data_IF_063124878819
#
_entry.id   IF_063124878819
#
_cell.length_a   1.000
_cell.length_b   1.000
_cell.length_c   1.000
_cell.angle_alpha   90.00
_cell.angle_beta   90.00
_cell.angle_gamma   90.00
#
_symmetry.space_group_name_H-M   'P 1'
#
loop_
_entity.id
_entity.type
_entity.pdbx_description
1 polymer ?
#
# COMPACT_ATOMS: atom_id res chain seq x y z
N UNK A 1 -30.18 -33.15 57.82
CA UNK A 1 -30.87 -33.75 56.48
C UNK A 1 -30.83 -33.36 55.40
N UNK A 2 -29.86 -32.97 54.37
CA UNK A 2 -30.21 -32.89 53.23
C UNK A 2 -29.13 -33.86 52.25
N UNK A 3 -30.15 -34.28 51.23
CA UNK A 3 -29.38 -35.10 50.38
C UNK A 3 -29.02 -34.74 49.37
N UNK A 4 -27.30 -34.53 49.21
CA UNK A 4 -26.71 -34.01 47.71
C UNK A 4 -26.63 -35.57 47.13
N UNK A 5 -27.94 -35.39 45.93
CA UNK A 5 -27.51 -36.28 45.20
C UNK A 5 -26.31 -36.28 44.26
N UNK A 6 -25.38 -36.79 44.08
CA UNK A 6 -24.37 -36.57 42.77
C UNK A 6 -24.44 -36.62 41.48
N UNK A 7 -24.70 -35.61 40.09
CA UNK A 7 -24.91 -36.56 38.70
C UNK A 7 -24.01 -37.70 38.42
N UNK A 8 -24.08 -38.61 37.74
CA UNK A 8 -23.94 -39.98 37.23
C UNK A 8 -22.47 -39.18 36.53
N UNK A 9 -21.55 -40.26 36.48
CA UNK A 9 -20.22 -39.53 35.26
C UNK A 9 -20.85 -41.06 34.62
N UNK A 10 -21.02 -40.30 33.64
CA UNK A 10 -21.20 -40.69 31.98
C UNK A 10 -20.20 -41.28 31.20
N UNK A 11 -19.90 -42.65 31.66
CA UNK A 11 -18.44 -43.07 31.10
C UNK A 11 -18.47 -43.49 29.74
N UNK A 12 -18.42 -43.19 29.14
CA UNK A 12 -18.13 -42.77 27.64
C UNK A 12 -17.35 -44.23 27.20
N UNK A 13 -17.70 -45.40 26.22
CA UNK A 13 -17.12 -46.37 26.18
C UNK A 13 -16.19 -45.95 25.21
N UNK A 14 -14.88 -46.56 25.22
CA UNK A 14 -14.05 -46.73 24.00
C UNK A 14 -14.24 -46.00 22.97
N UNK A 15 -13.93 -44.75 22.87
CA UNK A 15 -13.31 -44.07 21.89
C UNK A 15 -11.62 -44.27 22.33
N UNK A 16 -10.98 -44.66 21.78
CA UNK A 16 -9.52 -44.94 21.45
C UNK A 16 -8.94 -43.39 20.84
N UNK A 17 -8.49 -42.70 21.48
CA UNK A 17 -8.13 -41.48 20.78
C UNK A 17 -7.28 -41.60 19.95
N UNK A 18 -7.56 -41.56 18.35
CA UNK A 18 -6.55 -42.44 17.87
C UNK A 18 -5.75 -41.15 17.20
N UNK A 19 -4.82 -40.90 17.81
CA UNK A 19 -3.70 -39.87 17.54
C UNK A 19 -3.39 -40.64 16.27
N UNK A 20 -3.86 -40.96 15.22
CA UNK A 20 -3.30 -40.54 13.26
C UNK A 20 -3.99 -38.86 13.46
N UNK A 21 -2.65 -37.83 13.85
CA UNK A 21 -2.44 -36.52 13.24
C UNK A 21 -2.39 -37.18 11.79
N UNK A 22 -3.72 -37.57 11.06
CA UNK A 22 -3.57 -37.44 9.50
C UNK A 22 -2.96 -35.94 9.41
N UNK A 23 -2.06 -35.66 8.83
CA UNK A 23 -1.38 -34.44 7.78
C UNK A 23 -2.34 -33.75 6.96
N UNK A 24 -3.48 -32.81 7.78
CA UNK A 24 -4.22 -32.79 6.95
C UNK A 24 -4.40 -31.23 6.28
N UNK A 25 -3.31 -31.37 5.73
CA UNK A 25 -3.14 -29.95 4.47
C UNK A 25 -2.91 -28.67 5.19
N UNK A 26 -2.74 -28.57 6.17
CA UNK A 26 -2.70 -27.46 7.19
C UNK A 26 -1.78 -26.37 6.35
N UNK A 27 -0.85 -26.67 5.92
CA UNK A 27 0.23 -25.83 5.47
C UNK A 27 -0.25 -25.11 3.86
N UNK A 28 -1.49 -25.83 3.04
CA UNK A 28 -1.71 -24.83 2.34
C UNK A 28 -2.78 -23.85 2.42
N UNK A 29 -3.55 -23.63 3.35
CA UNK A 29 -4.10 -22.57 3.37
C UNK A 29 -3.91 -22.06 4.37
N UNK A 30 -2.36 -21.74 5.51
CA UNK A 30 -1.45 -21.25 5.91
C UNK A 30 -0.78 -20.20 5.22
N UNK A 31 -0.73 -20.83 3.80
CA UNK A 31 0.31 -20.44 2.72
C UNK A 31 -0.92 -19.41 1.58
N UNK A 32 -2.18 -19.08 1.96
CA UNK A 32 -2.96 -18.44 1.11
C UNK A 32 -2.87 -17.29 2.60
N UNK A 33 -2.70 -17.02 2.81
CA UNK A 33 -2.68 -15.98 4.78
C UNK A 33 -1.02 -15.42 4.22
N UNK A 34 -0.24 -15.33 3.74
CA UNK A 34 0.93 -15.01 2.72
C UNK A 34 0.65 -13.78 2.23
N UNK A 35 -0.71 -13.82 1.52
CA UNK A 35 -0.48 -12.76 0.50
C UNK A 35 -1.56 -11.59 0.87
N UNK A 36 -1.65 -11.62 2.24
CA UNK A 36 -1.74 -10.40 2.64
C UNK A 36 -0.76 -8.93 2.41
N UNK A 37 -1.52 -8.01 2.02
CA UNK A 37 -0.80 -6.80 1.64
C UNK A 37 -0.18 -6.66 3.41
N UNK A 38 1.12 -6.01 2.85
CA UNK A 38 1.61 -5.65 3.60
C UNK A 38 1.66 -4.33 4.38
N UNK A 39 0.68 -3.54 3.71
CA UNK A 39 0.37 -2.22 3.52
C UNK A 39 -0.98 -2.05 3.71
N UNK A 40 -1.54 -1.64 4.73
CA UNK A 40 -3.31 -1.51 5.17
C UNK A 40 -3.71 -0.67 4.43
N UNK A 41 -4.76 -0.80 3.48
CA UNK A 41 -5.46 -0.18 2.71
C UNK A 41 -6.43 1.37 3.55
N UNK A 42 -5.86 2.51 3.09
CA UNK A 42 -6.04 3.68 3.79
C UNK A 42 -7.97 4.46 3.30
N UNK A 43 -8.57 3.20 2.96
CA UNK A 43 -9.79 3.52 2.87
C UNK A 43 -10.09 2.70 4.23
N UNK A 44 -9.98 1.25 4.24
CA UNK A 44 -10.07 0.34 5.19
C UNK A 44 -9.97 0.90 6.66
N UNK A 45 -8.46 1.74 6.71
CA UNK A 45 -7.69 2.18 7.76
C UNK A 45 -8.97 3.32 8.54
N UNK A 46 -9.43 4.42 7.94
CA UNK A 46 -10.49 5.53 8.03
C UNK A 46 -11.57 4.55 8.34
N UNK A 47 -11.93 3.58 7.96
CA UNK A 47 -13.75 2.76 8.02
C UNK A 47 -14.30 3.19 6.77
N UNK A 48 -13.62 3.47 5.70
CA UNK A 48 -14.31 4.12 4.78
C UNK A 48 -14.40 3.28 3.72
N UNK A 49 -15.89 3.10 3.09
CA UNK A 49 -15.98 2.33 1.76
C UNK A 49 -15.29 2.87 0.44
N UNK A 50 -15.09 2.38 -0.54
CA UNK A 50 -14.17 3.00 -1.54
C UNK A 50 -15.04 3.39 -2.23
N UNK A 51 -15.90 2.61 -2.58
CA UNK A 51 -17.36 2.33 -3.32
C UNK A 51 -18.65 2.42 -2.59
N UNK A 52 -19.73 3.67 -2.75
CA UNK A 52 -19.73 5.01 -3.56
C UNK A 52 -18.01 5.53 -2.81
N UNK A 53 -17.02 6.37 -3.52
CA UNK A 53 -16.37 7.39 -3.34
C UNK A 53 -16.36 8.04 -1.72
N UNK A 54 -15.97 8.34 -0.89
CA UNK A 54 -16.43 9.41 0.28
C UNK A 54 -15.92 11.11 0.14
N UNK A 55 -16.83 11.41 0.70
CA UNK A 55 -16.82 13.04 0.83
C UNK A 55 -15.92 13.28 1.84
N UNK A 56 -15.47 14.61 1.31
CA UNK A 56 -13.85 15.09 2.09
C UNK A 56 -14.84 15.49 3.50
N UNK A 57 -16.42 15.71 3.97
CA UNK A 57 -16.67 15.65 5.19
C UNK A 57 -16.97 14.52 5.84
N UNK A 58 -16.65 13.69 5.07
CA UNK A 58 -16.64 12.41 5.86
C UNK A 58 -15.18 11.64 6.06
N UNK A 59 -14.44 11.58 5.11
CA UNK A 59 -12.52 11.42 5.81
C UNK A 59 -12.18 12.49 6.84
N UNK A 60 -12.88 13.96 7.00
CA UNK A 60 -13.01 14.75 8.21
C UNK A 60 -13.62 14.29 9.46
N UNK A 61 -14.45 13.84 9.58
CA UNK A 61 -15.28 13.23 10.98
C UNK A 61 -14.90 11.98 10.62
N UNK A 62 -14.60 10.58 10.24
CA UNK A 62 -13.71 9.42 10.37
C UNK A 62 -12.29 10.11 11.14
N UNK A 63 -11.31 10.82 10.83
CA UNK A 63 -10.52 11.03 10.95
C UNK A 63 -10.59 11.65 12.56
N UNK A 64 -11.23 12.57 12.83
CA UNK A 64 -12.03 13.16 14.07
C UNK A 64 -11.71 11.99 14.94
N UNK A 65 -12.53 11.16 14.87
CA UNK A 65 -13.06 10.55 15.71
C UNK A 65 -11.87 9.40 15.81
N UNK A 66 -11.08 8.70 14.90
CA UNK A 66 -10.67 7.95 15.37
C UNK A 66 -8.64 8.66 15.84
N UNK A 67 -8.85 9.84 15.64
CA UNK A 67 -7.86 10.76 16.48
C UNK A 67 -8.31 10.57 17.33
N UNK A 68 -9.36 11.11 18.35
CA UNK A 68 -9.71 11.07 19.49
C UNK A 68 -9.28 9.61 20.24
N UNK A 69 -9.81 8.33 19.70
CA UNK A 69 -9.38 6.93 20.26
C UNK A 69 -7.88 6.54 20.35
N UNK A 70 -7.16 7.11 19.44
CA UNK A 70 -5.92 6.45 19.28
C UNK A 70 -5.06 7.54 19.56
N UNK A 71 -5.58 8.85 20.52
CA UNK A 71 -4.42 9.74 20.71
C UNK A 71 -3.21 9.10 22.11
N UNK A 72 -2.11 9.42 22.09
CA UNK A 72 -0.71 8.28 23.18
C UNK A 72 -1.01 9.18 24.15
N UNK A 73 -1.49 10.73 24.57
CA UNK A 73 -2.19 11.03 25.83
C UNK A 73 -3.31 10.56 26.65
N UNK A 74 -4.54 10.07 26.21
CA UNK A 74 -5.31 9.22 26.56
C UNK A 74 -5.07 7.68 26.41
N UNK A 75 -4.02 6.97 26.27
CA UNK A 75 -3.81 5.58 26.31
C UNK A 75 -2.86 5.10 27.65
N UNK A 76 -3.10 3.94 28.00
CA UNK A 76 -2.44 3.22 28.86
C UNK A 76 -0.57 3.02 28.70
N UNK A 77 0.19 3.38 29.22
CA UNK A 77 2.05 2.99 29.24
C UNK A 77 2.30 1.55 28.16
N UNK A 78 1.35 0.80 28.46
CA UNK A 78 2.02 -0.97 27.31
C UNK A 78 1.07 -0.50 26.43
N UNK A 79 0.17 0.69 25.67
CA UNK A 79 -0.34 1.00 24.51
C UNK A 79 0.18 1.97 23.95
N UNK A 80 0.69 2.63 24.67
CA UNK A 80 1.14 4.18 23.41
C UNK A 80 1.90 4.10 22.53
N UNK A 81 3.08 3.07 22.68
CA UNK A 81 3.78 2.75 21.20
C UNK A 81 2.51 2.53 20.22
N UNK A 82 1.80 1.53 20.38
CA UNK A 82 0.84 0.55 19.54
C UNK A 82 -0.09 1.80 18.74
N UNK A 83 -0.31 2.58 19.45
CA UNK A 83 -1.31 4.04 19.83
C UNK A 83 -0.69 4.96 18.61
N UNK A 84 0.54 5.22 19.05
CA UNK A 84 1.44 5.98 18.21
C UNK A 84 1.19 5.33 16.64
N UNK A 85 2.08 3.86 16.31
CA UNK A 85 2.15 3.37 15.38
C UNK A 85 0.79 3.99 14.39
N UNK A 86 -0.68 3.19 15.35
CA UNK A 86 -1.41 3.81 14.29
C UNK A 86 -1.89 4.81 14.14
N UNK A 87 -1.72 5.95 14.97
CA UNK A 87 -2.17 7.34 14.92
C UNK A 87 -0.81 7.82 13.59
N UNK A 88 0.37 7.40 13.48
CA UNK A 88 0.95 7.42 12.13
C UNK A 88 0.30 7.16 10.90
N UNK A 89 -0.11 5.84 10.99
CA UNK A 89 -0.73 5.33 9.87
C UNK A 89 -2.18 5.82 9.72
N UNK A 90 -3.00 6.32 10.20
CA UNK A 90 -4.24 7.28 10.42
C UNK A 90 -4.34 8.61 9.80
N UNK A 91 -2.93 9.45 10.50
CA UNK A 91 -2.47 10.19 9.89
C UNK A 91 -1.98 10.46 8.29
N UNK A 92 -1.32 9.41 8.07
CA UNK A 92 -0.87 9.30 6.38
C UNK A 92 -2.18 8.89 5.81
N UNK A 93 -3.40 7.99 5.56
CA UNK A 93 -4.15 7.91 5.57
C UNK A 93 -5.41 9.02 4.69
N UNK A 94 -5.41 9.76 6.14
CA UNK A 94 -5.93 10.99 5.97
C UNK A 94 -4.87 11.82 5.15
N UNK A 95 -4.25 12.54 5.06
CA UNK A 95 -3.55 13.43 4.28
C UNK A 95 -3.55 12.82 2.83
N UNK A 96 -3.46 11.42 2.43
CA UNK A 96 -3.52 10.83 1.54
C UNK A 96 -5.07 11.26 1.01
N UNK A 97 -6.14 10.57 1.43
CA UNK A 97 -7.08 11.10 0.99
C UNK A 97 -8.12 12.40 0.89
N UNK A 98 -7.74 12.75 1.59
CA UNK A 98 -8.08 14.66 1.52
C UNK A 98 -7.48 15.08 0.54
N UNK A 99 -6.87 15.07 -0.07
CA UNK A 99 -6.12 16.00 -1.52
C UNK A 99 -6.44 15.22 -2.88
N UNK A 100 -7.55 15.50 -3.12
CA UNK A 100 -7.60 14.95 -4.35
C UNK A 100 -6.86 14.55 -5.26
N UNK A 101 -5.60 14.70 -5.65
CA UNK A 101 -4.54 14.78 -6.71
C UNK A 101 -3.80 13.48 -5.78
N UNK A 102 -3.41 13.84 -4.67
CA UNK A 102 -3.14 12.21 -3.69
C UNK A 102 -3.66 10.79 -4.00
N UNK A 103 -5.12 11.47 -3.62
CA UNK A 103 -6.09 9.99 -3.89
C UNK A 103 -6.32 9.51 -5.17
N UNK A 104 -6.19 10.29 -5.75
CA UNK A 104 -6.11 9.92 -7.39
C UNK A 104 -4.78 9.04 -7.72
N UNK A 105 -3.47 9.49 -7.14
CA UNK A 105 -2.30 8.99 -7.12
C UNK A 105 -2.34 7.60 -6.44
N UNK A 106 -3.01 7.90 -5.31
CA UNK A 106 -3.20 6.71 -4.16
C UNK A 106 -4.43 5.21 -5.13
N UNK A 107 -4.98 5.43 -5.93
CA UNK A 107 -5.77 4.90 -6.66
C UNK A 107 -5.35 4.07 -7.78
N UNK A 108 -4.67 4.50 -8.08
CA UNK A 108 -3.83 4.26 -9.55
C UNK A 108 -2.49 3.28 -9.04
N UNK A 109 -1.68 3.54 -7.77
CA UNK A 109 -0.28 2.88 -7.59
C UNK A 109 -0.34 2.85 -6.07
N UNK A 110 -1.03 2.78 -5.56
CA UNK A 110 -0.94 2.21 -4.11
C UNK A 110 -0.42 3.81 -3.00
N UNK A 111 -0.27 3.26 -1.37
CA UNK A 111 0.36 4.08 -0.73
C UNK A 111 2.08 4.15 -1.35
N UNK A 112 2.77 2.97 -1.58
CA UNK A 112 3.96 3.06 -2.03
C UNK A 112 4.19 4.16 -3.20
N UNK A 113 3.06 4.01 -3.87
CA UNK A 113 3.04 4.77 -5.07
C UNK A 113 3.25 6.52 -4.70
N UNK A 114 2.03 6.76 -3.62
CA UNK A 114 1.54 7.92 -3.62
C UNK A 114 3.32 8.31 -2.83
N UNK A 115 3.68 7.54 -1.94
CA UNK A 115 5.16 7.98 -1.48
C UNK A 115 6.24 8.06 -2.21
N UNK A 116 6.56 7.34 -3.08
CA UNK A 116 7.19 7.17 -4.03
C UNK A 116 7.52 8.88 -4.95
N UNK A 117 6.17 9.18 -5.44
CA UNK A 117 5.37 10.27 -6.34
C UNK A 117 5.39 11.64 -5.61
N UNK A 118 5.33 11.49 -4.53
CA UNK A 118 5.78 12.68 -3.21
C UNK A 118 7.37 13.19 -3.13
N UNK A 119 8.46 11.86 -3.43
CA UNK A 119 9.60 12.01 -3.00
C UNK A 119 10.78 12.53 -4.00
N UNK A 120 11.94 12.32 -3.48
CA UNK A 120 12.63 13.31 -4.28
C UNK A 120 12.96 13.34 -5.91
N UNK A 121 12.51 11.72 -6.19
CA UNK A 121 12.39 11.40 -7.25
C UNK A 121 10.78 11.53 -7.99
N UNK A 122 10.14 11.92 -7.51
CA UNK A 122 9.24 11.54 -7.83
C UNK A 122 8.18 12.36 -9.09
N UNK A 123 7.12 12.41 -9.69
CA UNK A 123 6.83 12.92 -10.68
C UNK A 123 6.04 14.24 -9.95
N UNK A 124 5.38 14.13 -8.77
CA UNK A 124 4.98 14.99 -7.56
C UNK A 124 6.02 15.85 -6.53
N UNK A 125 7.28 15.52 -6.60
CA UNK A 125 8.01 15.89 -5.73
C UNK A 125 8.95 17.28 -6.33
N UNK A 126 9.88 17.75 -5.06
CA UNK A 126 10.63 19.38 -5.28
C UNK A 126 11.58 18.31 -6.61
N UNK A 127 11.23 19.21 -7.21
CA UNK A 127 12.17 19.42 -8.68
C UNK A 127 11.17 18.41 -9.59
N UNK A 128 10.52 18.08 -9.40
CA UNK A 128 9.24 17.21 -10.35
C UNK A 128 9.05 17.66 -11.75
N UNK A 129 8.38 16.33 -12.59
CA UNK A 129 7.81 17.47 -13.43
C UNK A 129 6.71 17.92 -13.90
N UNK A 130 6.42 18.01 -12.43
CA UNK A 130 4.70 18.90 -12.13
C UNK A 130 5.19 20.04 -11.72
N UNK A 131 6.78 20.76 -11.33
CA UNK A 131 7.11 21.90 -10.71
C UNK A 131 7.42 22.94 -12.32
N UNK A 132 7.48 21.76 -13.39
CA UNK A 132 8.29 22.31 -14.67
C UNK A 132 7.08 22.56 -15.13
N UNK A 133 5.94 22.66 -15.13
CA UNK A 133 4.67 22.77 -15.82
C UNK A 133 4.46 24.56 -15.74
N UNK A 134 4.07 24.73 -17.01
CA UNK A 134 3.69 26.77 -16.95
C UNK A 134 2.70 26.87 -16.19
N UNK A 135 1.39 25.46 -16.03
CA UNK A 135 0.07 25.70 -15.36
C UNK A 135 0.24 24.58 -14.87
N UNK A 136 0.64 25.26 -13.42
CA UNK A 136 1.03 24.41 -11.94
C UNK A 136 0.00 23.63 -11.64
N UNK A 137 0.14 22.34 -11.18
CA UNK A 137 -0.90 21.13 -11.40
C UNK A 137 -1.69 21.66 -10.70
N UNK A 138 -2.09 22.44 -9.59
CA UNK A 138 -3.03 22.79 -9.11
C UNK A 138 -4.33 23.67 -9.53
N UNK A 139 -4.11 24.05 -11.25
CA UNK A 139 -4.66 24.85 -11.60
C UNK A 139 -5.69 23.55 -12.79
N UNK A 140 -5.18 22.56 -12.84
CA UNK A 140 -5.52 21.58 -13.53
C UNK A 140 -7.17 20.81 -13.35
N UNK A 141 -8.13 20.05 -13.44
CA UNK A 141 -9.39 19.20 -12.89
C UNK A 141 -8.77 18.17 -12.54
N UNK A 142 -9.01 17.50 -11.29
CA UNK A 142 -9.43 15.52 -11.38
C UNK A 142 -8.70 15.27 -12.48
N UNK A 143 -10.17 14.96 -13.13
CA UNK A 143 -9.84 13.97 -14.73
C UNK A 143 -8.31 14.71 -15.65
N UNK A 144 -8.50 15.84 -15.12
CA UNK A 144 -7.06 16.15 -16.31
C UNK A 144 -6.11 15.58 -15.93
N UNK A 145 -5.78 16.10 -14.55
CA UNK A 145 -4.98 15.61 -13.59
C UNK A 145 -4.40 14.23 -13.84
N UNK A 146 -5.46 13.25 -13.84
CA UNK A 146 -5.54 12.03 -14.25
C UNK A 146 -4.54 11.50 -15.18
N UNK A 147 -5.08 12.02 -16.19
CA UNK A 147 -4.57 11.81 -17.63
C UNK A 147 -3.25 12.12 -17.73
N UNK A 148 -2.89 13.69 -17.17
CA UNK A 148 -1.45 14.03 -17.51
C UNK A 148 -0.66 13.18 -16.77
N UNK A 149 -0.98 12.75 -15.19
CA UNK A 149 -0.32 11.75 -14.61
C UNK A 149 0.24 10.21 -15.30
N UNK A 150 -1.32 9.77 -16.00
CA UNK A 150 -0.94 8.50 -16.20
C UNK A 150 0.31 8.76 -17.71
N UNK A 151 -0.37 9.70 -18.61
CA UNK A 151 0.78 10.00 -19.40
C UNK A 151 2.37 10.48 -19.09
N UNK A 152 2.21 10.82 -18.31
CA UNK A 152 3.92 11.14 -17.56
C UNK A 152 4.36 9.77 -16.88
N UNK A 153 3.99 9.06 -16.40
CA UNK A 153 4.32 7.87 -16.06
C UNK A 153 4.74 6.66 -16.65
N UNK A 154 3.53 6.93 -18.01
CA UNK A 154 3.92 6.26 -19.18
C UNK A 154 5.11 6.53 -20.26
N UNK A 155 5.44 7.81 -19.89
CA UNK A 155 7.12 8.38 -20.87
C UNK A 155 8.21 7.88 -19.95
N UNK A 156 7.62 8.13 -18.54
CA UNK A 156 8.67 7.21 -17.62
C UNK A 156 9.47 6.08 -17.86
N UNK A 157 8.13 5.41 -17.93
CA UNK A 157 8.09 3.69 -18.18
C UNK A 157 8.84 3.93 -19.52
N UNK A 158 8.74 4.55 -20.73
CA UNK A 158 9.15 4.31 -22.08
C UNK A 158 10.62 4.82 -21.79
N UNK A 159 11.19 6.19 -21.22
CA UNK A 159 12.60 6.51 -20.99
C UNK A 159 13.53 5.34 -20.55
N UNK A 160 12.58 4.82 -19.07
CA UNK A 160 13.63 3.84 -18.93
C UNK A 160 13.98 2.78 -19.78
N UNK A 161 12.72 2.08 -20.63
CA UNK A 161 12.65 0.82 -21.21
C UNK A 161 14.05 1.70 -22.24
N UNK A 162 13.71 2.29 -23.17
CA UNK A 162 14.68 2.90 -23.82
C UNK A 162 15.95 3.01 -23.48
N UNK A 163 16.32 3.32 -22.28
CA UNK A 163 17.53 3.81 -21.90
C UNK A 163 18.56 2.25 -21.82
N UNK A 164 17.68 1.04 -21.16
CA UNK A 164 18.14 -0.41 -20.70
C UNK A 164 18.45 -0.69 -22.57
N UNK A 165 17.05 -0.46 -23.41
CA UNK A 165 17.56 -0.79 -24.71
C UNK A 165 18.73 -0.41 -25.10
N UNK A 166 18.98 1.01 -24.76
CA UNK A 166 20.21 1.60 -25.66
C UNK A 166 21.45 1.42 -24.68
N UNK A 167 21.49 0.77 -23.83
CA UNK A 167 22.55 0.75 -22.84
C UNK A 167 23.00 -1.13 -23.11
N UNK A 168 21.96 -2.65 -23.24
CA UNK A 168 22.17 -3.25 -23.99
C UNK A 168 22.64 -3.39 -25.00
N UNK A 169 22.24 -2.57 -26.40
CA UNK A 169 23.03 -1.98 -27.52
C UNK A 169 24.69 -1.85 -27.93
N UNK A 170 24.94 -0.75 -26.44
CA UNK A 170 25.75 -0.23 -26.04
C UNK A 170 26.99 -1.85 -25.98
N UNK A 171 26.81 -2.68 -24.99
CA UNK A 171 27.36 -3.59 -24.42
C UNK A 171 27.61 -4.29 -25.40
N UNK A 172 26.43 -5.07 -26.10
CA UNK A 172 26.82 -5.90 -27.11
C UNK A 172 27.89 -4.99 -28.28
N UNK A 173 28.12 -4.50 -28.74
CA UNK A 173 29.16 -3.84 -29.42
C UNK A 173 30.53 -3.64 -29.39
N UNK A 174 30.56 -3.71 -27.63
CA UNK A 174 32.02 -3.56 -27.10
C UNK A 174 32.60 -4.89 -27.18
N UNK A 175 32.05 -6.07 -27.58
CA UNK A 175 32.32 -7.93 -27.58
C UNK A 175 32.71 -7.89 -28.89
N UNK A 176 32.93 -6.76 -30.07
CA UNK A 176 33.36 -6.90 -31.20
C UNK A 176 34.69 -6.62 -31.08
N UNK A 177 35.71 -7.17 -31.65
CA UNK A 177 37.17 -7.14 -32.35
C UNK A 177 37.24 -5.54 -32.71
N UNK A 178 38.07 -4.67 -31.89
CA UNK A 178 38.04 -3.38 -32.47
C UNK A 178 38.35 -2.83 -34.13
N UNK A 179 38.32 -3.52 -34.99
CA UNK A 179 38.26 -3.65 -36.45
C UNK A 179 36.87 -2.65 -37.08
N UNK A 180 36.10 -3.33 -36.00
CA UNK A 180 34.60 -3.00 -36.78
C UNK A 180 34.01 -2.01 -35.58
N UNK A 181 34.20 -1.10 -34.66
CA UNK A 181 33.81 -0.44 -33.85
C UNK A 181 34.37 1.24 -34.55
N UNK A 182 34.94 1.61 -35.81
CA UNK A 182 35.36 2.61 -36.41
C UNK A 182 34.11 3.37 -37.10
N UNK A 183 32.94 2.70 -37.29
CA UNK A 183 32.09 3.61 -38.63
C UNK A 183 30.63 4.32 -37.60
N UNK A 184 30.51 4.33 -36.56
CA UNK A 184 29.12 4.29 -35.91
C UNK A 184 29.17 5.63 -34.47
N UNK A 185 30.38 6.39 -34.64
CA UNK A 185 30.35 7.28 -33.82
C UNK A 185 30.62 8.29 -34.37
N UNK A 186 29.65 9.21 -35.03
CA UNK A 186 29.53 10.35 -35.79
C UNK A 186 27.85 11.00 -34.90
#
# INVERSE_FOLDING_TARGET
>A
MSSFKQPGTHEFPGAEFRTTVEDDGLDADYSMIGDYPEEPDYYVQLGLARNPPPTDAEIRSAYRNLTLSFHPDKQPPHLRHAAESQFRHIQEAYETLIDPNKRIVYDISGAAGVRQEWGQRGVMGIGGEAQRLDVGVKAMSPDQFRRWFLKTMKKRERKAVESLVSSKVCNFYIDLPWEVARMCCC
#
